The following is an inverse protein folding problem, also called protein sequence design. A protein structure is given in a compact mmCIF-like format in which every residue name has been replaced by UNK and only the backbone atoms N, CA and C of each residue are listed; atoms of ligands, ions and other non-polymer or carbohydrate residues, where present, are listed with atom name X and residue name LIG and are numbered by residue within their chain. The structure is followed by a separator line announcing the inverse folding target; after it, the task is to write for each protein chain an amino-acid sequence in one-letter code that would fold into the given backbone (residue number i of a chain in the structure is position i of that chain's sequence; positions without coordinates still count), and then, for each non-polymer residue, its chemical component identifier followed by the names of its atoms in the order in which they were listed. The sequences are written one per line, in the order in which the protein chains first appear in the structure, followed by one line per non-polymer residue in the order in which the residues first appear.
data_IF_994943244245
#
_entry.id   IF_994943244245
#
_cell.length_a   1.000
_cell.length_b   1.000
_cell.length_c   1.000
_cell.angle_alpha   90.00
_cell.angle_beta   90.00
_cell.angle_gamma   90.00
#
_symmetry.space_group_name_H-M   'P 1'
#
loop_
_entity.id
_entity.type
_entity.pdbx_description
1 polymer ?
#
# COMPACT_ATOMS: atom_id res chain seq x y z
N UNK A 1 19.61 -13.16 14.61
CA UNK A 1 18.60 -12.25 13.93
C UNK A 1 17.57 -12.81 14.11
N UNK A 2 16.70 -11.73 15.08
CA UNK A 2 15.43 -12.44 15.56
C UNK A 2 14.81 -11.99 14.23
N UNK A 3 13.94 -12.73 13.03
CA UNK A 3 13.27 -12.76 11.93
C UNK A 3 12.13 -12.11 12.22
N UNK A 4 12.25 -11.00 11.85
CA UNK A 4 10.49 -9.97 11.69
C UNK A 4 9.63 -10.55 11.32
N UNK A 5 8.81 -10.94 12.37
CA UNK A 5 7.45 -11.43 12.29
C UNK A 5 6.64 -10.23 12.30
N UNK A 6 5.71 -10.21 10.85
CA UNK A 6 4.81 -9.08 10.40
C UNK A 6 3.54 -9.28 11.55
N UNK A 7 3.29 -10.46 11.88
CA UNK A 7 1.68 -10.32 12.83
C UNK A 7 2.16 -10.38 14.22
N UNK A 8 3.52 -10.51 14.88
CA UNK A 8 3.68 -10.50 16.35
C UNK A 8 4.22 -8.78 16.20
N UNK A 9 4.62 -7.78 15.28
CA UNK A 9 4.40 -6.39 15.10
C UNK A 9 3.11 -5.75 15.32
N UNK A 10 1.84 -6.43 14.44
CA UNK A 10 0.83 -5.82 14.27
C UNK A 10 -0.03 -6.03 15.60
N UNK A 11 0.50 -7.14 16.41
CA UNK A 11 -0.41 -7.52 17.98
C UNK A 11 0.20 -6.86 18.96
N UNK A 12 2.10 -6.03 18.67
CA UNK A 12 2.73 -5.39 19.67
C UNK A 12 1.78 -3.61 19.30
N UNK A 13 1.53 -3.22 18.27
CA UNK A 13 1.05 -2.15 17.65
C UNK A 13 -0.26 -1.91 18.46
N UNK A 14 -1.24 -2.66 18.45
CA UNK A 14 -2.65 -3.02 18.33
C UNK A 14 -2.88 -2.81 20.08
N UNK A 15 -1.47 -3.44 20.90
CA UNK A 15 -1.58 -3.93 22.40
C UNK A 15 -1.36 -2.37 22.75
N UNK A 16 -0.14 -1.62 22.41
CA UNK A 16 -0.17 -0.65 22.86
C UNK A 16 -1.06 0.91 22.38
N UNK A 17 -1.51 0.09 21.53
CA UNK A 17 -2.90 1.44 21.18
C UNK A 17 -4.09 1.12 22.11
N UNK A 18 -4.64 0.31 22.60
CA UNK A 18 -5.55 -0.32 23.63
C UNK A 18 -4.84 0.33 24.91
N UNK A 19 -3.84 0.20 25.13
CA UNK A 19 -2.95 0.60 26.46
C UNK A 19 -3.04 2.22 26.71
N UNK A 20 -3.13 3.05 25.09
CA UNK A 20 -2.91 4.23 25.05
C UNK A 20 -4.15 5.04 25.13
N UNK A 21 -5.38 3.84 24.32
CA UNK A 21 -6.68 4.53 24.45
C UNK A 21 -7.46 3.90 25.80
N UNK A 22 -6.70 3.32 26.64
CA UNK A 22 -7.31 2.91 28.29
C UNK A 22 -8.35 1.89 27.85
N UNK A 23 -8.75 0.95 26.58
CA UNK A 23 -9.43 0.34 26.59
C UNK A 23 -9.35 -0.89 27.02
N UNK A 24 -10.57 -1.82 27.52
CA UNK A 24 -10.76 -3.34 28.16
C UNK A 24 -9.65 -3.94 27.85
N UNK A 25 -9.11 -4.90 28.18
CA UNK A 25 -8.07 -6.01 27.55
C UNK A 25 -8.69 -6.98 26.36
N UNK A 26 -9.91 -7.02 27.10
CA UNK A 26 -11.33 -8.23 25.88
C UNK A 26 -10.97 -7.20 24.47
N UNK A 27 -11.17 -6.03 24.11
CA UNK A 27 -10.74 -5.47 23.09
C UNK A 27 -9.29 -5.62 22.02
N UNK A 28 -8.49 -5.94 22.49
CA UNK A 28 -6.90 -6.47 22.13
C UNK A 28 -7.32 -7.81 21.90
N UNK A 29 -8.07 -8.66 22.61
CA UNK A 29 -8.15 -10.21 22.77
C UNK A 29 -8.91 -10.82 21.49
N UNK A 30 -9.91 -10.16 20.83
CA UNK A 30 -11.11 -9.91 20.09
C UNK A 30 -10.34 -9.18 18.95
N UNK A 31 -9.15 -8.45 18.41
CA UNK A 31 -8.54 -7.85 17.29
C UNK A 31 -7.07 -8.50 17.15
N UNK A 32 -6.56 -9.21 18.24
CA UNK A 32 -5.35 -9.71 18.10
C UNK A 32 -4.75 -11.31 17.19
N UNK A 33 -5.86 -11.60 16.71
CA UNK A 33 -6.02 -13.18 15.73
C UNK A 33 -7.06 -12.36 14.72
N UNK A 34 -6.95 -12.87 13.71
CA UNK A 34 -8.38 -13.14 12.85
C UNK A 34 -8.99 -14.02 13.06
N UNK A 35 -10.15 -13.68 12.73
CA UNK A 35 -11.58 -14.61 12.86
C UNK A 35 -11.70 -15.79 12.07
N UNK A 36 -10.83 -16.23 11.13
CA UNK A 36 -10.64 -16.94 10.37
C UNK A 36 -9.21 -16.52 9.27
N UNK A 37 -8.70 -17.74 9.11
CA UNK A 37 -7.98 -17.70 7.92
C UNK A 37 -7.98 -19.60 7.61
N UNK A 38 -7.97 -19.39 6.18
CA UNK A 38 -8.26 -20.21 5.02
C UNK A 38 -6.97 -20.79 4.19
N UNK A 39 -6.23 -22.02 4.39
CA UNK A 39 -5.30 -22.32 3.79
C UNK A 39 -5.60 -23.49 2.66
N UNK A 40 -5.34 -23.15 1.13
CA UNK A 40 -5.65 -23.89 0.25
C UNK A 40 -4.79 -24.34 -0.73
N UNK A 41 -4.74 -25.67 -1.58
CA UNK A 41 -4.11 -25.89 -2.31
C UNK A 41 -4.41 -25.60 -3.47
N UNK A 42 -3.73 -25.40 -4.72
CA UNK A 42 -4.92 -25.09 -6.24
C UNK A 42 -3.99 -25.99 -6.97
N UNK A 43 -4.12 -26.99 -7.46
CA UNK A 43 -3.95 -27.99 -8.63
C UNK A 43 -4.14 -27.18 -9.54
N UNK A 44 -2.60 -26.99 -10.64
CA UNK A 44 -2.75 -26.16 -11.82
C UNK A 44 -1.93 -27.02 -12.48
N UNK A 45 -2.82 -27.50 -13.46
CA UNK A 45 -2.21 -28.29 -15.22
C UNK A 45 -1.39 -26.60 -16.02
N UNK A 46 0.17 -27.59 -15.61
CA UNK A 46 1.20 -26.26 -16.49
C UNK A 46 1.01 -26.76 -17.97
N UNK A 47 1.91 -25.85 -19.11
CA UNK A 47 1.85 -25.70 -20.14
C UNK A 47 2.39 -27.15 -20.88
N UNK A 48 3.28 -28.18 -20.57
CA UNK A 48 3.63 -29.00 -20.59
C UNK A 48 2.94 -30.22 -19.71
N UNK A 49 2.22 -30.12 -19.67
CA UNK A 49 0.55 -31.22 -19.22
C UNK A 49 0.66 -31.55 -17.81
N UNK A 50 1.95 -31.75 -16.89
CA UNK A 50 1.87 -31.66 -15.62
C UNK A 50 1.04 -31.01 -14.78
N UNK A 51 0.99 -31.72 -13.54
CA UNK A 51 0.50 -30.56 -12.42
C UNK A 51 1.33 -30.20 -11.73
N UNK A 52 1.14 -28.95 -10.85
CA UNK A 52 1.83 -28.26 -9.72
C UNK A 52 1.26 -27.80 -9.12
N UNK A 53 1.43 -28.18 -8.18
CA UNK A 53 -0.12 -27.48 -6.90
C UNK A 53 0.81 -25.91 -5.92
N UNK A 54 -0.02 -25.29 -6.33
CA UNK A 54 0.60 -23.48 -5.23
C UNK A 54 -0.14 -23.73 -4.19
N UNK A 55 0.32 -23.07 -2.77
CA UNK A 55 -0.36 -23.08 -1.83
C UNK A 55 -0.91 -21.51 -1.93
N UNK A 56 -1.98 -21.44 -1.65
CA UNK A 56 -2.67 -20.32 -1.28
C UNK A 56 -3.95 -19.90 0.32
N UNK A 57 -3.64 -18.59 0.64
CA UNK A 57 -3.97 -18.21 2.16
C UNK A 57 -5.03 -16.79 1.70
N UNK A 58 -6.26 -16.95 2.48
CA UNK A 58 -7.37 -16.38 3.37
C UNK A 58 -7.61 -15.92 4.33
N UNK A 59 -7.22 -14.56 4.71
CA UNK A 59 -7.25 -14.27 6.37
C UNK A 59 -8.39 -13.05 6.43
N UNK A 60 -9.38 -13.54 7.16
CA UNK A 60 -10.86 -13.01 7.83
C UNK A 60 -10.55 -12.27 8.68
N UNK A 61 -9.97 -11.35 8.76
CA UNK A 61 -9.97 -10.88 10.65
C UNK A 61 -11.13 -10.13 11.31
N UNK A 62 -11.70 -9.25 10.84
CA UNK A 62 -12.73 -8.81 11.48
C UNK A 62 -13.75 -8.31 10.57
N UNK A 63 -15.19 -8.20 10.73
CA UNK A 63 -16.43 -8.03 9.91
C UNK A 63 -17.23 -6.96 10.59
N UNK A 64 -16.83 -6.56 11.99
CA UNK A 64 -17.65 -5.81 12.21
C UNK A 64 -18.43 -4.36 12.07
N UNK A 65 -17.20 -4.35 11.40
CA UNK A 65 -17.88 -2.65 10.18
C UNK A 65 -17.97 -2.88 8.91
N UNK A 66 -18.68 -4.57 7.93
CA UNK A 66 -19.16 -4.44 7.60
C UNK A 66 -18.28 -5.86 6.35
N UNK A 67 -18.59 -6.57 5.47
CA UNK A 67 -17.65 -7.42 4.45
C UNK A 67 -16.39 -7.17 4.51
N UNK A 68 -15.97 -8.17 4.49
CA UNK A 68 -13.94 -8.08 4.83
C UNK A 68 -13.48 -7.92 3.47
N UNK A 69 -12.32 -7.37 3.13
CA UNK A 69 -12.39 -6.30 2.11
C UNK A 69 -10.75 -6.22 2.29
N UNK A 70 -10.15 -6.64 1.12
CA UNK A 70 -8.34 -7.07 0.96
C UNK A 70 -7.35 -7.18 -0.30
N UNK A 71 -6.68 -7.08 -0.56
CA UNK A 71 -6.06 -7.33 -1.70
C UNK A 71 -5.71 -9.00 -2.17
N UNK A 72 -5.00 -9.54 -2.50
CA UNK A 72 -4.52 -11.12 -3.34
C UNK A 72 -3.49 -10.43 -3.48
N UNK A 73 -2.13 -11.25 -3.28
CA UNK A 73 -1.09 -10.60 -3.19
C UNK A 73 0.17 -12.47 -3.95
N UNK A 74 0.38 -11.91 -5.25
CA UNK A 74 0.94 -13.03 -5.85
C UNK A 74 2.89 -13.14 -5.73
N UNK A 75 3.42 -13.57 -4.23
CA UNK A 75 4.86 -13.33 -4.56
C UNK A 75 4.94 -14.55 -3.84
N UNK A 76 6.63 -15.36 -4.24
CA UNK A 76 7.13 -15.89 -3.30
C UNK A 76 7.21 -16.06 -1.99
N UNK A 77 7.46 -15.21 -1.23
CA UNK A 77 7.85 -14.72 0.39
C UNK A 77 6.09 -14.47 1.15
N UNK A 78 5.28 -15.18 0.25
CA UNK A 78 3.70 -14.81 1.06
C UNK A 78 3.62 -16.17 1.52
N UNK A 79 3.31 -16.06 3.43
CA UNK A 79 3.00 -17.13 4.01
C UNK A 79 1.62 -16.34 5.26
N UNK A 80 1.29 -17.76 5.89
CA UNK A 80 0.04 -17.30 6.84
C UNK A 80 0.28 -16.19 7.95
N UNK A 81 1.42 -15.75 8.44
CA UNK A 81 1.94 -14.65 9.27
C UNK A 81 1.39 -13.72 8.70
N UNK A 82 1.94 -13.02 7.42
CA UNK A 82 2.10 -11.78 6.93
C UNK A 82 0.31 -11.45 6.21
N UNK A 83 -0.34 -12.76 5.95
CA UNK A 83 -1.83 -12.30 5.41
C UNK A 83 -2.44 -12.20 6.74
N UNK A 84 -2.65 -12.59 7.89
CA UNK A 84 -3.21 -12.57 8.71
C UNK A 84 -2.45 -11.25 9.52
N UNK A 85 -1.66 -10.64 9.29
CA UNK A 85 -0.88 -9.20 9.64
C UNK A 85 -1.45 -8.39 8.66
N UNK A 86 -1.40 -8.43 7.55
CA UNK A 86 -2.09 -7.38 6.22
C UNK A 86 -3.73 -7.59 6.68
N UNK A 87 -4.48 -8.42 7.10
CA UNK A 87 -5.30 -8.74 7.23
C UNK A 87 -6.23 -7.44 8.07
N UNK A 88 -5.44 -7.79 9.43
CA UNK A 88 -5.76 -6.79 10.63
C UNK A 88 -5.59 -5.50 10.05
N UNK A 89 -4.62 -5.00 9.41
CA UNK A 89 -4.19 -4.07 9.25
C UNK A 89 -5.25 -3.14 7.90
N UNK A 90 -5.88 -4.05 7.61
CA UNK A 90 -7.27 -3.77 6.55
C UNK A 90 -8.24 -3.20 7.21
N UNK A 91 -8.52 -4.38 8.28
CA UNK A 91 -9.15 -3.59 9.37
C UNK A 91 -9.32 -2.07 9.75
N UNK A 92 -8.41 -1.98 10.13
CA UNK A 92 -7.84 -0.60 11.00
C UNK A 92 -7.73 0.01 9.64
N UNK A 93 -7.45 -0.13 8.69
CA UNK A 93 -8.08 1.37 7.38
C UNK A 93 -9.27 1.94 7.37
N UNK A 94 -10.15 0.12 6.98
CA UNK A 94 -11.50 0.87 6.94
C UNK A 94 -12.24 1.59 8.06
N UNK A 95 -11.45 0.78 8.97
CA UNK A 95 -12.13 1.77 10.31
C UNK A 95 -12.08 3.30 10.57
N UNK A 96 -10.75 3.29 9.96
CA UNK A 96 -9.98 4.81 10.03
C UNK A 96 -10.65 5.59 9.07
N UNK A 97 -10.95 5.25 8.26
CA UNK A 97 -11.92 6.23 7.11
C UNK A 97 -13.03 5.72 6.99
N UNK A 98 -14.00 5.27 8.05
CA UNK A 98 -15.44 5.27 8.38
C UNK A 98 -15.87 4.39 6.84
N UNK A 99 -15.31 3.23 6.42
CA UNK A 99 -15.79 2.66 5.23
C UNK A 99 -17.01 1.43 6.04
N UNK A 100 -17.53 0.86 5.54
CA UNK A 100 -18.60 -0.07 5.97
C UNK A 100 -17.65 -1.33 5.65
N UNK A 101 -16.48 -1.67 5.85
CA UNK A 101 -15.84 -2.95 5.26
C UNK A 101 -15.10 -3.65 6.67
N UNK A 102 -15.08 -4.65 6.53
CA UNK A 102 -13.88 -5.67 7.58
C UNK A 102 -12.65 -5.55 6.99
N UNK A 103 -11.95 -6.54 7.30
CA UNK A 103 -10.30 -6.89 7.32
C UNK A 103 -9.98 -8.05 6.66
N UNK A 104 -9.84 -7.91 5.69
CA UNK A 104 -9.20 -9.09 4.95
C UNK A 104 -7.77 -9.22 3.69
N UNK A 105 -7.49 -10.43 3.72
CA UNK A 105 -6.05 -10.23 2.86
C UNK A 105 -6.05 -11.63 2.56
N UNK A 106 -5.40 -11.47 0.78
CA UNK A 106 -5.06 -12.95 0.37
C UNK A 106 -3.62 -12.70 -0.27
N UNK A 107 -3.42 -14.31 -0.43
CA UNK A 107 -2.32 -14.18 -1.37
C UNK A 107 -1.75 -15.71 -1.90
N UNK A 108 -0.93 -15.87 -3.11
CA UNK A 108 -0.24 -17.27 -3.43
C UNK A 108 1.00 -17.33 -3.34
N UNK A 109 1.93 -18.46 -2.94
CA UNK A 109 3.31 -18.59 -2.79
C UNK A 109 3.34 -19.07 -4.54
N UNK A 110 3.64 -17.45 -5.04
CA UNK A 110 4.11 -17.94 -6.45
C UNK A 110 5.07 -17.16 -6.82
N UNK A 111 6.51 -17.23 -7.75
CA UNK A 111 6.68 -16.23 -8.94
C UNK A 111 6.12 -16.13 -9.88
N UNK A 112 5.27 -15.01 -10.57
CA UNK A 112 4.40 -14.57 -11.65
C UNK A 112 5.16 -14.85 -12.53
N UNK A 113 6.73 -14.18 -12.46
CA UNK A 113 7.74 -14.72 -13.99
C UNK A 113 7.86 -15.83 -14.35
N UNK A 114 7.50 -16.79 -13.34
CA UNK A 114 7.93 -18.46 -13.73
C UNK A 114 6.60 -18.93 -14.59
N UNK A 115 5.74 -18.30 -14.74
CA UNK A 115 4.22 -18.48 -15.31
C UNK A 115 3.85 -17.96 -16.54
N UNK A 116 3.73 -19.04 -17.53
CA UNK A 116 2.53 -17.72 -18.72
C UNK A 116 1.39 -17.44 -18.55
N UNK A 117 1.20 -16.40 -19.54
CA UNK A 117 -0.28 -16.23 -19.11
C UNK A 117 -1.79 -17.00 -18.69
N UNK A 118 -0.77 -18.15 -19.77
CA UNK A 118 -2.16 -19.37 -19.49
C UNK A 118 -2.25 -19.49 -18.19
N UNK A 119 -1.14 -20.19 -17.43
CA UNK A 119 -0.97 -20.90 -16.29
C UNK A 119 -0.96 -19.59 -14.72
N UNK A 120 -1.06 -18.62 -15.50
CA UNK A 120 -1.21 -17.45 -13.86
C UNK A 120 -3.28 -17.47 -14.61
N UNK A 121 -3.71 -17.44 -15.18
CA UNK A 121 -5.15 -17.35 -15.74
C UNK A 121 -5.53 -18.83 -14.57
N UNK A 122 -5.19 -19.69 -14.83
CA UNK A 122 -5.41 -21.06 -14.24
C UNK A 122 -5.15 -21.39 -12.58
N UNK A 123 -4.16 -20.66 -12.44
CA UNK A 123 -4.11 -20.17 -11.37
C UNK A 123 -5.15 -19.52 -10.38
N UNK A 124 -5.08 -18.49 -11.09
CA UNK A 124 -5.67 -17.39 -10.88
C UNK A 124 -7.76 -17.81 -10.24
N UNK A 125 -8.31 -18.37 -11.09
CA UNK A 125 -8.83 -19.29 -11.63
C UNK A 125 -9.30 -20.26 -10.37
N UNK A 126 -8.14 -21.39 -10.08
CA UNK A 126 -8.25 -22.48 -9.02
C UNK A 126 -8.14 -21.53 -7.62
N UNK A 127 -7.58 -20.19 -7.50
CA UNK A 127 -7.73 -18.98 -6.31
C UNK A 127 -9.38 -19.24 -5.62
N UNK A 128 -10.13 -18.82 -6.78
CA UNK A 128 -11.44 -18.42 -6.44
C UNK A 128 -12.64 -20.19 -6.57
N UNK A 129 -11.92 -20.84 -7.62
CA UNK A 129 -12.42 -22.18 -7.09
C UNK A 129 -12.41 -22.60 -5.30
N UNK A 130 -11.23 -22.54 -4.62
CA UNK A 130 -11.37 -23.12 -3.79
C UNK A 130 -11.93 -22.04 -2.53
N UNK A 131 -12.03 -21.13 -2.84
CA UNK A 131 -12.35 -19.71 -2.03
C UNK A 131 -14.33 -19.33 -2.31
N UNK A 132 -14.63 -20.21 -3.48
CA UNK A 132 -16.28 -19.53 -4.06
C UNK A 132 -17.06 -19.43 -2.65
N UNK A 133 -16.83 -19.88 -1.64
CA UNK A 133 -18.02 -20.03 -0.34
C UNK A 133 -18.42 -19.21 0.36
N UNK A 134 -16.35 -18.88 0.22
CA UNK A 134 -16.12 -17.68 1.45
C UNK A 134 -15.94 -16.70 1.18
N UNK A 135 -16.00 -15.99 -0.39
CA UNK A 135 -15.68 -14.71 -0.86
C UNK A 135 -17.28 -14.12 -1.70
N UNK A 136 -17.48 -13.21 -1.40
CA UNK A 136 -18.96 -12.61 -1.65
C UNK A 136 -19.15 -11.30 -1.50
N UNK A 137 -19.98 -10.71 -2.42
CA UNK A 137 -20.22 -8.80 -2.33
C UNK A 137 -20.51 -8.24 -0.75
N UNK A 138 -21.16 -9.65 -0.38
CA UNK A 138 -21.99 -9.50 1.33
C UNK A 138 -20.95 -9.99 2.23
N UNK A 139 -19.94 -10.48 1.79
CA UNK A 139 -19.10 -11.53 2.98
C UNK A 139 -17.22 -11.27 3.38
N UNK A 140 -16.65 -11.16 1.96
CA UNK A 140 -15.51 -11.14 1.87
C UNK A 140 -15.18 -10.70 0.26
N UNK A 141 -14.76 -9.45 0.27
CA UNK A 141 -14.27 -8.77 -1.62
C UNK A 141 -13.02 -8.19 -1.59
N UNK A 142 -12.41 -9.58 -2.51
CA UNK A 142 -10.99 -9.55 -2.96
C UNK A 142 -10.52 -7.97 -3.49
N UNK A 143 -9.73 -7.71 -3.79
CA UNK A 143 -8.88 -6.43 -4.62
C UNK A 143 -7.54 -7.53 -4.87
N UNK A 144 -6.75 -6.34 -6.45
CA UNK A 144 -5.64 -6.70 -6.70
C UNK A 144 -4.44 -5.63 -5.46
N UNK A 145 -3.72 -6.44 -5.45
CA UNK A 145 -2.46 -6.49 -4.69
C UNK A 145 -1.14 -6.78 -5.56
N UNK A 146 -0.02 -6.53 -5.07
CA UNK A 146 1.60 -7.37 -5.51
C UNK A 146 1.09 -8.16 -6.38
N UNK A 147 1.29 -8.15 -7.40
CA UNK A 147 1.71 -8.87 -9.07
C UNK A 147 0.33 -9.35 -9.30
N UNK A 148 -0.66 -8.58 -8.77
CA UNK A 148 -1.78 -8.93 -9.31
C UNK A 148 -2.64 -7.98 -9.91
N UNK A 149 -3.43 -7.52 -10.73
CA UNK A 149 -3.74 -6.73 -11.64
C UNK A 149 -5.59 -6.91 -12.02
N UNK A 150 -5.71 -6.06 -12.98
CA UNK A 150 -7.01 -5.86 -13.24
C UNK A 150 -8.02 -6.92 -13.89
N UNK A 151 -6.81 -7.35 -15.03
CA UNK A 151 -7.12 -8.88 -15.62
C UNK A 151 -7.60 -9.64 -14.80
N UNK A 152 -6.20 -9.89 -14.00
CA UNK A 152 -6.60 -11.12 -13.05
C UNK A 152 -8.05 -10.93 -12.05
N UNK A 153 -8.58 -10.00 -11.56
CA UNK A 153 -9.37 -9.74 -11.22
C UNK A 153 -10.86 -9.76 -11.83
N UNK A 154 -10.24 -9.73 -13.24
CA UNK A 154 -11.59 -9.93 -14.02
C UNK A 154 -11.59 -11.74 -14.95
N UNK A 155 -10.48 -12.72 -14.34
CA UNK A 155 -10.78 -13.99 -14.33
C UNK A 155 -11.00 -14.62 -13.05
N UNK A 156 -10.77 -14.10 -11.67
CA UNK A 156 -11.65 -14.45 -10.58
C UNK A 156 -13.01 -13.78 -10.39
N UNK A 157 -13.69 -12.99 -11.37
CA UNK A 157 -14.96 -12.71 -11.07
C UNK A 157 -15.87 -13.79 -11.93
N UNK A 158 -15.28 -13.71 -13.21
CA UNK A 158 -15.55 -14.56 -14.36
C UNK A 158 -15.73 -15.92 -13.76
N UNK A 159 -14.52 -16.61 -13.18
CA UNK A 159 -15.13 -18.03 -12.54
C UNK A 159 -15.78 -17.94 -11.33
N UNK A 160 -15.83 -17.04 -10.23
CA UNK A 160 -16.64 -17.18 -9.30
C UNK A 160 -18.30 -16.72 -10.27
N UNK A 161 -18.69 -16.20 -11.00
CA UNK A 161 -19.89 -16.31 -11.59
C UNK A 161 -20.27 -17.49 -12.10
N UNK A 162 -19.24 -18.13 -12.58
CA UNK A 162 -19.78 -19.42 -13.60
C UNK A 162 -20.03 -20.36 -12.17
N UNK A 163 -19.14 -20.66 -10.98
CA UNK A 163 -19.61 -21.38 -9.93
C UNK A 163 -20.59 -20.94 -9.23
N UNK A 164 -20.87 -19.58 -8.90
CA UNK A 164 -21.82 -19.61 -8.46
C UNK A 164 -23.72 -19.57 -9.02
N UNK A 165 -23.29 -18.86 -10.23
CA UNK A 165 -24.93 -18.34 -10.87
C UNK A 165 -25.15 -16.72 -10.41
N UNK A 166 -24.32 -16.16 -9.70
CA UNK A 166 -24.21 -14.60 -9.37
C UNK A 166 -23.81 -13.94 -10.37
N UNK A 167 -24.55 -13.13 -11.01
CA UNK A 167 -23.95 -12.17 -11.99
C UNK A 167 -23.50 -10.72 -11.34
N UNK A 168 -23.65 -10.75 -9.82
CA UNK A 168 -23.01 -9.43 -9.39
C UNK A 168 -21.56 -9.19 -9.81
N UNK A 169 -21.31 -7.84 -9.90
CA UNK A 169 -19.90 -7.17 -10.22
C UNK A 169 -19.46 -6.92 -9.19
N UNK A 170 -19.87 -6.85 -7.91
CA UNK A 170 -19.67 -6.66 -6.93
C UNK A 170 -18.55 -7.39 -5.88
N UNK A 171 -18.07 -8.63 -6.01
CA UNK A 171 -17.55 -9.23 -5.26
C UNK A 171 -16.18 -9.09 -5.62
N UNK A 172 -15.31 -8.87 -6.61
CA UNK A 172 -14.02 -8.19 -6.66
C UNK A 172 -14.04 -6.79 -6.71
N UNK A 173 -12.95 -6.28 -6.59
CA UNK A 173 -13.06 -4.71 -6.63
C UNK A 173 -11.56 -4.44 -8.05
N UNK A 174 -11.03 -3.49 -8.56
CA UNK A 174 -9.73 -3.15 -8.80
C UNK A 174 -10.16 -3.77 -10.53
N UNK A 175 -11.09 -4.09 -11.14
CA UNK A 175 -11.04 -4.98 -12.03
C UNK A 175 -11.10 -3.12 -12.88
N UNK A 176 -10.99 -3.46 -14.33
CA UNK A 176 -11.30 -3.01 -15.98
C UNK A 176 -12.67 -2.45 -16.20
N UNK A 177 -12.69 -1.00 -16.33
CA UNK A 177 -14.17 -0.17 -16.62
C UNK A 177 -15.10 -0.95 -17.00
N UNK A 178 -14.96 -1.91 -18.03
CA UNK A 178 -16.09 -2.80 -19.01
C UNK A 178 -16.24 -4.07 -18.09
N UNK A 179 -15.81 -4.20 -16.89
CA UNK A 179 -16.34 -4.95 -16.02
C UNK A 179 -16.40 -4.43 -14.81
N UNK A 180 -17.09 -3.29 -15.10
CA UNK A 180 -17.50 -2.72 -13.58
C UNK A 180 -16.86 -2.45 -12.49
N UNK A 181 -15.34 -1.61 -13.24
CA UNK A 181 -15.06 -0.87 -12.46
C UNK A 181 -14.86 0.10 -11.88
N UNK A 182 -14.09 0.89 -11.38
CA UNK A 182 -14.38 2.68 -11.05
C UNK A 182 -13.46 3.58 -11.82
N UNK A 183 -13.66 4.73 -12.07
CA UNK A 183 -12.70 5.60 -12.49
C UNK A 183 -12.15 6.30 -11.36
N UNK A 184 -11.10 6.53 -11.70
CA UNK A 184 -10.03 7.44 -10.30
C UNK A 184 -9.19 6.45 -9.70
N UNK A 185 -8.93 5.01 -10.04
CA UNK A 185 -8.78 4.27 -9.07
C UNK A 185 -7.23 4.12 -8.84
N UNK A 186 -6.46 4.35 -10.24
CA UNK A 186 -5.24 4.39 -10.30
C UNK A 186 -4.71 5.33 -9.55
N UNK A 187 -4.93 6.55 -9.71
CA UNK A 187 -4.80 7.91 -8.82
C UNK A 187 -5.33 8.02 -7.40
N UNK A 188 -6.46 7.06 -7.40
CA UNK A 188 -7.20 7.76 -5.43
C UNK A 188 -6.01 7.88 -4.00
N UNK A 189 -5.48 6.69 -4.21
CA UNK A 189 -4.42 6.54 -3.34
C UNK A 189 -3.32 7.91 -2.77
N UNK A 190 -2.53 8.42 -4.41
CA UNK A 190 -2.30 9.43 -4.25
C UNK A 190 -2.58 10.85 -4.11
N UNK A 191 -3.87 10.67 -4.52
CA UNK A 191 -5.15 11.95 -4.03
C UNK A 191 -5.20 11.91 -2.47
N UNK A 192 -5.36 10.75 -2.42
CA UNK A 192 -5.62 10.09 -0.77
C UNK A 192 -4.90 11.16 0.32
N UNK A 193 -3.69 10.86 -0.49
CA UNK A 193 -2.17 11.39 0.33
C UNK A 193 -2.41 12.63 0.11
N UNK A 194 -2.25 13.49 -0.86
CA UNK A 194 -2.23 15.02 -1.46
C UNK A 194 -3.42 15.42 -0.06
N UNK A 195 -4.53 15.09 0.08
CA UNK A 195 -5.82 15.61 0.40
C UNK A 195 -4.97 15.53 2.22
N UNK A 196 -4.77 14.68 2.45
CA UNK A 196 -4.23 14.13 4.01
C UNK A 196 -2.82 14.99 4.67
N UNK A 197 -2.30 15.36 3.32
CA UNK A 197 -0.85 16.53 3.48
C UNK A 197 -1.58 17.59 3.76
N UNK A 198 -2.50 18.02 2.99
CA UNK A 198 -3.16 19.49 2.44
C UNK A 198 -3.89 19.62 4.52
N UNK A 199 -4.59 18.72 4.98
CA UNK A 199 -5.49 18.94 5.85
C UNK A 199 -4.57 19.13 6.92
N UNK A 200 -3.26 18.37 6.91
CA UNK A 200 -2.49 18.12 8.11
C UNK A 200 -1.98 19.63 8.51
N UNK A 201 -1.20 19.78 6.96
CA UNK A 201 -0.35 21.27 7.15
C UNK A 201 -1.62 22.31 7.49
N UNK A 202 -2.57 22.45 7.26
CA UNK A 202 -3.44 23.64 7.44
C UNK A 202 -3.77 23.17 9.22
N UNK A 203 -4.15 21.84 9.46
CA UNK A 203 -3.88 21.58 11.47
C UNK A 203 -2.32 22.84 12.16
N UNK A 204 -1.64 22.31 11.23
CA UNK A 204 -0.31 23.19 11.51
C UNK A 204 0.19 24.66 11.59
N UNK A 205 -1.15 25.23 10.97
CA UNK A 205 -1.03 26.55 10.71
C UNK A 205 -0.14 27.02 9.29
N UNK A 206 0.26 25.82 8.60
CA UNK A 206 1.28 26.07 7.60
C UNK A 206 0.12 26.11 6.32
N UNK A 207 0.02 27.24 5.27
CA UNK A 207 -0.63 27.17 3.91
C UNK A 207 0.60 26.29 3.21
N UNK A 208 -0.44 25.38 2.53
CA UNK A 208 0.53 24.61 1.29
C UNK A 208 0.93 25.70 0.58
N UNK A 209 0.49 26.54 -0.40
CA UNK A 209 1.54 27.46 -1.04
C UNK A 209 2.12 28.39 -0.87
N UNK A 210 2.91 27.74 0.82
CA UNK A 210 4.11 28.32 0.82
C UNK A 210 4.95 27.42 1.46
N UNK A 211 4.20 25.77 1.51
CA UNK A 211 5.13 24.55 2.06
C UNK A 211 6.09 24.41 0.78
N UNK A 212 7.01 23.47 1.50
CA UNK A 212 8.36 23.10 0.51
C UNK A 212 7.89 21.69 0.91
N UNK A 213 8.13 20.74 -0.12
CA UNK A 213 8.06 19.29 -0.21
C UNK A 213 8.68 18.12 -0.62
N UNK A 214 9.19 17.19 -0.17
CA UNK A 214 9.88 16.18 -0.37
C UNK A 214 9.20 14.82 -0.56
N UNK A 215 9.29 14.13 -1.93
CA UNK A 215 8.77 12.90 -2.17
C UNK A 215 9.79 12.12 -2.20
N UNK A 216 9.87 10.65 -1.53
CA UNK A 216 10.50 9.37 -1.84
C UNK A 216 9.70 8.59 -2.77
N UNK A 217 10.50 8.35 -3.79
CA UNK A 217 9.76 7.64 -4.88
C UNK A 217 8.64 8.05 -5.67
N UNK A 218 8.75 8.28 -6.83
CA UNK A 218 7.90 8.81 -7.73
C UNK A 218 7.34 7.68 -9.02
N UNK A 219 6.98 6.23 -8.28
CA UNK A 219 5.66 5.41 -8.76
C UNK A 219 4.54 6.14 -8.73
N UNK A 220 3.68 4.85 -8.86
CA UNK A 220 2.22 5.40 -8.80
C UNK A 220 1.60 6.55 -7.66
N UNK A 221 1.83 6.25 -6.22
CA UNK A 221 1.49 6.79 -5.28
C UNK A 221 2.05 8.23 -5.11
N UNK A 222 3.57 7.84 -5.55
CA UNK A 222 4.43 9.72 -5.59
C UNK A 222 4.36 10.48 -6.46
N UNK A 223 4.21 9.97 -7.67
CA UNK A 223 3.53 10.44 -9.14
C UNK A 223 2.58 11.68 -8.86
N UNK A 224 1.70 10.90 -8.48
CA UNK A 224 -0.15 11.32 -8.23
C UNK A 224 -0.22 11.84 -7.10
N UNK A 225 0.45 11.88 -5.84
CA UNK A 225 0.77 12.74 -4.90
C UNK A 225 1.37 14.15 -5.18
N UNK A 226 2.54 14.06 -5.93
CA UNK A 226 3.03 14.93 -6.64
C UNK A 226 2.02 16.23 -7.29
N UNK A 227 1.18 15.81 -8.58
CA UNK A 227 0.63 16.13 -9.13
C UNK A 227 -0.72 16.60 -8.66
N UNK A 228 -1.35 16.18 -7.64
CA UNK A 228 -2.28 16.82 -6.83
C UNK A 228 -1.70 17.75 -5.85
N UNK A 229 -0.56 17.74 -5.04
CA UNK A 229 -0.51 18.55 -4.55
C UNK A 229 0.20 19.95 -5.18
N UNK A 230 1.06 19.66 -5.88
CA UNK A 230 1.09 21.25 -7.29
C UNK A 230 -0.05 21.79 -7.47
N UNK A 231 -1.39 21.24 -7.66
CA UNK A 231 -2.71 21.33 -7.98
C UNK A 231 -3.27 22.11 -7.25
N UNK A 232 -2.78 21.70 -5.26
CA UNK A 232 -3.27 22.69 -4.44
C UNK A 232 -2.26 23.75 -4.11
N UNK A 233 -1.33 23.58 -5.29
CA UNK A 233 -0.11 24.89 -4.96
C UNK A 233 0.67 24.26 -3.80
N UNK A 234 1.24 23.40 -3.78
CA UNK A 234 2.28 23.14 -2.79
C UNK A 234 3.06 23.18 -4.02
N UNK A 235 4.50 23.13 -3.10
CA UNK A 235 6.15 23.14 -3.61
C UNK A 235 6.88 22.18 -3.86
N UNK A 236 6.87 21.30 -4.60
CA UNK A 236 7.27 19.78 -4.76
C UNK A 236 9.06 20.45 -5.12
N UNK A 237 10.00 20.25 -4.16
CA UNK A 237 11.46 20.65 -4.12
C UNK A 237 12.74 19.77 -4.17
N UNK A 238 12.28 18.40 -3.83
CA UNK A 238 12.60 16.95 -4.18
C UNK A 238 11.98 16.28 -4.47
N UNK A 239 12.64 15.19 -5.16
CA UNK A 239 12.11 13.83 -5.25
C UNK A 239 13.45 12.73 -5.26
N UNK A 240 13.10 11.64 -4.38
CA UNK A 240 14.23 10.51 -4.85
C UNK A 240 13.83 9.61 -4.92
N UNK A 241 14.38 8.36 -5.84
CA UNK A 241 13.53 7.24 -6.90
C UNK A 241 14.88 6.31 -7.23
N UNK A 242 14.60 5.67 -7.18
CA UNK A 242 15.52 3.80 -7.64
C UNK A 242 16.05 3.81 -9.02
N UNK A 243 16.75 4.27 -9.49
CA UNK A 243 16.95 3.50 -11.19
C UNK A 243 18.04 2.01 -11.01
N UNK A 244 17.49 1.48 -11.63
CA UNK A 244 18.64 0.14 -11.77
C UNK A 244 19.97 -0.15 -11.88
N UNK A 245 20.35 1.02 -13.16
CA UNK A 245 22.03 1.29 -13.43
C UNK A 245 22.25 2.19 -12.28
N UNK A 246 21.56 3.14 -12.00
CA UNK A 246 22.01 4.06 -11.04
C UNK A 246 22.19 4.00 -9.37
N UNK A 247 21.67 3.29 -9.59
CA UNK A 247 20.83 3.33 -7.86
C UNK A 247 19.31 4.20 -7.14
N UNK A 248 19.55 4.41 -5.92
CA UNK A 248 19.03 5.50 -5.56
C UNK A 248 20.01 6.78 -5.51
N UNK A 249 18.79 7.49 -6.38
CA UNK A 249 19.38 8.93 -6.80
C UNK A 249 18.17 9.81 -6.30
N UNK A 250 18.67 11.50 -5.89
CA UNK A 250 17.39 12.35 -5.33
C UNK A 250 17.83 13.61 -6.16
N UNK A 251 16.82 14.11 -7.03
CA UNK A 251 17.07 15.81 -8.01
C UNK A 251 16.49 16.46 -7.24
N UNK A 252 16.84 17.47 -6.94
CA UNK A 252 16.31 19.10 -5.65
C UNK A 252 16.20 20.16 -6.76
N UNK A 253 15.54 21.17 -6.59
CA UNK A 253 15.02 21.86 -7.21
C UNK A 253 14.51 22.92 -6.12
N UNK A 254 15.14 24.26 -6.11
CA UNK A 254 14.72 24.86 -5.02
C UNK A 254 13.31 25.98 -5.39
N UNK A 255 13.27 26.14 -6.75
CA UNK A 255 12.38 26.55 -6.99
C UNK A 255 11.33 25.77 -7.72
N UNK A 256 11.64 24.44 -6.68
CA UNK A 256 10.04 23.46 -7.03
C UNK A 256 10.26 23.20 -8.64
N UNK A 257 9.58 22.08 -8.83
CA UNK A 257 9.58 21.16 -10.38
C UNK A 257 7.91 21.55 -10.75
N UNK A 258 7.81 21.73 -12.41
CA UNK A 258 6.72 21.51 -12.93
C UNK A 258 6.75 19.31 -13.15
N UNK A 259 5.37 19.13 -12.66
CA UNK A 259 5.09 18.11 -11.91
C UNK A 259 4.68 17.23 -13.32
N UNK A 260 4.01 18.17 -14.21
CA UNK A 260 3.37 17.31 -15.50
C UNK A 260 4.43 17.37 -16.35
N UNK A 261 5.51 17.98 -16.37
CA UNK A 261 6.69 17.81 -16.72
C UNK A 261 7.78 16.67 -16.72
N UNK A 262 7.86 16.69 -15.06
CA UNK A 262 8.68 15.43 -14.62
C UNK A 262 7.72 13.48 -14.78
N UNK A 263 6.47 13.78 -14.71
CA UNK A 263 5.28 12.98 -15.45
C UNK A 263 5.67 12.12 -16.45
N UNK A 264 6.00 13.23 -17.78
CA UNK A 264 6.21 12.97 -18.78
C UNK A 264 7.42 12.30 -19.01
N UNK A 265 8.27 13.06 -18.55
CA UNK A 265 9.66 12.82 -18.94
C UNK A 265 10.22 11.30 -18.36
N UNK A 266 9.49 11.04 -17.45
CA UNK A 266 9.63 9.59 -16.59
C UNK A 266 8.54 8.64 -17.40
N UNK A 267 7.73 8.63 -17.65
CA UNK A 267 6.76 7.36 -18.84
C UNK A 267 7.51 7.72 -20.09
N UNK A 268 8.67 8.46 -20.41
CA UNK A 268 9.37 8.67 -21.42
C UNK A 268 10.60 7.63 -21.50
N UNK A 269 10.88 8.10 -20.10
CA UNK A 269 12.54 7.51 -19.86
C UNK A 269 12.80 6.52 -19.04
N UNK A 270 11.94 6.23 -17.97
CA UNK A 270 11.68 5.56 -16.64
C UNK A 270 12.76 5.97 -15.66
N UNK A 271 13.16 6.99 -15.93
CA UNK A 271 13.89 7.73 -14.73
C UNK A 271 13.85 8.94 -14.62
N UNK A 272 14.24 10.13 -13.71
CA UNK A 272 14.06 10.79 -13.44
C UNK A 272 15.53 11.55 -12.94
N UNK A 273 16.87 10.44 -13.42
CA UNK A 273 18.06 10.84 -13.45
C UNK A 273 18.58 12.08 -14.39
N UNK A 274 18.09 11.91 -15.68
CA UNK A 274 18.95 12.54 -16.67
C UNK A 274 17.61 13.82 -16.83
N UNK A 275 16.56 14.29 -15.93
CA UNK A 275 15.75 15.46 -16.17
C UNK A 275 16.83 16.99 -15.80
N UNK A 276 16.70 17.83 -16.25
CA UNK A 276 17.13 19.20 -17.09
C UNK A 276 17.24 20.11 -16.04
N UNK A 277 18.38 20.57 -15.60
CA UNK A 277 18.20 21.80 -14.71
C UNK A 277 17.68 21.53 -13.04
N UNK A 278 18.24 20.38 -12.82
CA UNK A 278 18.14 19.93 -11.05
C UNK A 278 19.40 19.76 -11.06
N UNK A 279 19.98 19.81 -9.26
CA UNK A 279 20.88 19.80 -8.26
C UNK A 279 20.57 18.42 -8.05
N UNK A 280 21.50 17.20 -8.08
CA UNK A 280 21.59 15.77 -7.65
C UNK A 280 22.31 16.21 -6.58
N UNK A 281 21.26 15.28 -5.54
CA UNK A 281 21.73 15.37 -3.67
C UNK A 281 21.94 14.05 -2.86
N UNK A 282 22.64 13.65 -2.32
CA UNK A 282 22.85 12.51 -1.41
C UNK A 282 21.13 12.02 -0.70
N UNK A 283 20.90 10.98 -0.19
CA UNK A 283 19.77 10.51 0.18
C UNK A 283 19.51 11.23 1.58
N UNK A 284 21.13 11.54 2.35
CA UNK A 284 21.38 11.63 3.54
C UNK A 284 20.57 13.48 3.81
N UNK A 285 21.61 13.98 2.48
CA UNK A 285 20.97 15.64 1.95
C UNK A 285 19.14 15.63 1.82
N UNK A 286 18.59 14.34 1.21
CA UNK A 286 17.32 14.84 1.35
C UNK A 286 16.54 14.52 2.67
N UNK A 287 16.44 13.47 3.16
CA UNK A 287 16.15 13.68 4.74
C UNK A 287 16.41 15.15 5.77
N UNK A 288 17.91 15.65 5.58
CA UNK A 288 18.14 16.97 6.12
C UNK A 288 17.35 17.90 5.51
N UNK A 289 16.87 18.14 4.12
CA UNK A 289 16.01 19.13 3.85
C UNK A 289 15.02 20.00 4.85
N UNK A 290 15.44 21.10 4.44
CA UNK A 290 14.64 22.20 5.37
C UNK A 290 13.09 22.27 4.51
N UNK A 291 12.41 21.54 4.80
CA UNK A 291 11.45 21.33 4.10
C UNK A 291 10.12 21.24 5.08
N UNK A 292 8.62 21.55 4.96
CA UNK A 292 7.51 21.23 5.68
C UNK A 292 7.49 19.98 5.95
N UNK A 293 7.05 19.04 4.61
CA UNK A 293 6.94 17.50 4.87
C UNK A 293 7.84 17.30 3.84
N UNK A 294 7.92 15.75 4.42
CA UNK A 294 8.60 14.35 3.32
C UNK A 294 7.58 13.30 3.22
N UNK A 295 7.02 13.11 2.42
CA UNK A 295 6.34 11.65 1.95
C UNK A 295 7.48 11.14 1.12
N UNK A 296 6.88 9.88 2.13
CA UNK A 296 7.60 8.51 1.93
C UNK A 296 7.08 7.50 1.01
N UNK A 297 6.86 7.44 -0.14
CA UNK A 297 6.45 6.84 -0.75
C UNK A 297 6.59 5.09 -1.87
N UNK A 298 7.89 5.00 -1.22
CA UNK A 298 8.76 3.91 -1.74
C UNK A 298 8.51 2.64 -1.16
N UNK A 299 9.31 2.06 -0.21
CA UNK A 299 9.46 1.19 0.33
C UNK A 299 9.07 1.21 1.98
N UNK A 300 8.57 0.14 2.26
CA UNK A 300 8.78 -0.50 3.62
C UNK A 300 10.06 -0.30 4.67
N UNK A 301 10.74 0.46 5.64
CA UNK A 301 11.27 0.70 6.64
C UNK A 301 12.28 1.56 5.95
N UNK A 302 11.70 2.48 5.43
CA UNK A 302 13.32 3.57 4.51
C UNK A 302 12.77 4.89 5.68
N UNK A 303 12.56 4.56 6.52
CA UNK A 303 12.93 6.02 7.60
C UNK A 303 13.30 5.11 9.00
N UNK A 304 14.40 4.66 9.00
CA UNK A 304 15.24 4.25 10.31
C UNK A 304 15.52 5.26 11.34
N UNK A 305 15.90 4.44 12.29
CA UNK A 305 16.74 6.02 13.56
C UNK A 305 17.82 6.79 12.91
N UNK A 306 18.23 6.15 11.97
CA UNK A 306 19.67 7.37 11.05
C UNK A 306 19.01 8.67 10.94
N UNK A 307 17.53 8.10 9.51
CA UNK A 307 17.09 9.07 8.95
C UNK A 307 15.99 9.94 9.75
N UNK A 308 15.55 9.03 10.69
CA UNK A 308 14.76 10.45 11.85
C UNK A 308 15.81 11.27 12.83
N UNK A 309 16.67 11.08 12.84
CA UNK A 309 17.15 11.66 13.09
C UNK A 309 18.06 12.72 12.54
N UNK A 310 17.92 12.49 11.04
CA UNK A 310 18.52 13.87 10.02
C UNK A 310 17.35 14.73 9.81
N UNK A 311 15.86 14.14 9.48
CA UNK A 311 14.98 15.05 9.25
C UNK A 311 14.50 16.42 10.03
N UNK A 312 14.69 17.16 9.10
CA UNK A 312 14.05 18.46 9.82
C UNK A 312 12.76 18.77 9.50
N UNK A 313 12.32 18.04 8.30
CA UNK A 313 10.39 18.31 8.29
C UNK A 313 9.60 18.08 10.08
N UNK A 314 8.78 19.32 9.87
CA UNK A 314 7.56 19.27 11.00
C UNK A 314 6.61 18.04 10.23
N UNK A 315 6.63 17.63 9.34
CA UNK A 315 5.67 16.59 8.81
C UNK A 315 6.17 15.53 7.93
N UNK A 316 5.81 14.14 8.61
CA UNK A 316 5.59 13.41 7.26
C UNK A 316 4.51 12.42 7.39
N UNK A 317 3.92 11.96 6.16
CA UNK A 317 3.08 11.71 5.71
C UNK A 317 3.39 10.26 4.57
N UNK A 318 2.70 9.44 5.43
CA UNK A 318 3.18 7.60 5.10
C UNK A 318 2.03 7.66 3.99
N UNK A 319 2.82 7.85 2.69
CA UNK A 319 2.45 7.06 1.19
C UNK A 319 2.74 5.63 0.94
N UNK A 320 4.26 5.40 1.33
CA UNK A 320 4.28 4.01 1.12
C UNK A 320 3.21 2.96 2.71
N UNK A 321 3.31 1.45 2.32
CA UNK A 321 2.97 1.20 4.09
C UNK A 321 4.15 1.25 4.54
N UNK A 322 3.92 1.45 6.14
CA UNK A 322 5.31 1.10 7.15
C UNK A 322 6.50 2.01 6.57
N UNK A 323 6.27 3.08 6.04
CA UNK A 323 7.53 3.77 5.78
C UNK A 323 8.66 4.24 7.02
N UNK A 324 7.98 4.25 7.88
CA UNK A 324 8.86 4.92 9.46
C UNK A 324 8.33 3.51 10.16
N UNK A 325 10.03 2.91 10.55
CA UNK A 325 9.90 1.62 11.19
C UNK A 325 9.53 2.03 12.96
N UNK A 326 9.40 1.10 13.92
CA UNK A 326 8.90 1.54 15.18
C UNK A 326 10.12 1.94 16.12
N UNK A 327 11.34 1.80 15.67
CA UNK A 327 12.37 2.73 16.75
C UNK A 327 12.21 4.24 16.30
N UNK A 328 12.39 4.76 15.02
CA UNK A 328 12.30 5.88 14.46
C UNK A 328 11.07 6.80 15.00
N UNK A 329 9.87 6.11 15.23
CA UNK A 329 8.89 6.64 15.99
C UNK A 329 9.10 7.52 16.93
N UNK A 330 9.57 7.09 17.98
CA UNK A 330 9.81 7.38 19.32
C UNK A 330 11.30 8.73 18.90
N UNK A 331 12.19 8.45 18.23
CA UNK A 331 12.72 9.89 17.67
C UNK A 331 12.05 10.91 17.03
N UNK A 332 11.31 10.54 16.15
CA UNK A 332 10.25 11.48 15.42
C UNK A 332 9.42 12.77 16.67
N UNK A 333 9.13 11.27 17.20
CA UNK A 333 7.74 11.96 18.48
C UNK A 333 8.43 12.73 19.51
N UNK A 334 10.01 12.59 19.92
CA UNK A 334 10.36 13.43 21.02
C UNK A 334 11.09 14.24 20.24
N UNK A 335 11.39 14.66 18.65
CA UNK A 335 11.44 15.95 18.32
C UNK A 335 10.46 16.78 17.64
N UNK A 336 9.24 16.22 17.96
CA UNK A 336 8.11 16.89 17.63
C UNK A 336 7.60 16.79 16.26
N UNK A 337 8.45 15.76 15.40
CA UNK A 337 8.11 15.71 14.01
C UNK A 337 6.54 15.21 14.07
N UNK A 338 5.74 15.17 13.44
CA UNK A 338 4.65 14.59 13.26
C UNK A 338 4.28 13.60 12.15
N UNK A 339 4.05 12.25 12.90
CA UNK A 339 3.81 11.22 11.53
C UNK A 339 2.61 11.03 11.36
N UNK A 340 1.91 11.19 9.69
CA UNK A 340 0.46 10.65 9.74
C UNK A 340 0.48 9.44 9.04
N UNK A 341 0.43 8.36 9.90
CA UNK A 341 0.22 7.18 9.39
C UNK A 341 -0.22 6.24 8.22
N UNK A 342 0.56 5.28 7.58
CA UNK A 342 -0.18 4.83 6.36
C UNK A 342 -1.60 4.56 6.21
N UNK A 343 -1.91 3.71 7.35
CA UNK A 343 -3.54 3.49 7.72
C UNK A 343 -4.56 4.23 7.16
N UNK A 344 -4.16 5.63 7.45
CA UNK A 344 -4.88 6.59 7.51
C UNK A 344 -4.42 7.62 6.04
N UNK A 345 -3.38 7.81 5.61
CA UNK A 345 -2.83 8.55 4.70
C UNK A 345 -2.79 7.66 3.42
N UNK A 346 -2.86 6.38 3.03
CA UNK A 346 -3.00 5.97 1.99
C UNK A 346 -4.08 5.14 1.65
N UNK A 347 -5.12 5.08 2.62
CA UNK A 347 -6.43 4.43 2.85
C UNK A 347 -7.37 4.84 1.42
#
# INVERSE_FOLDING_TARGET
MNSFNPLENVQKILKKSCEILNLDESVYDLLKEPERTIEINIPVKMDNGKFRIFKGFRSQHCDVMGPYKGGIRFHPTVNGDEVKALSAWMSLKCSATHLPFGGGKGGIIVDVNELSDNELERLSRGYVKELYKYIGDRYDIPAPDVNTNEKIMAWMLDEYIKLTGNNTLATFTGKALGFGGSYGRKEATGVGVAVITRESLKKLGINIRESKIAIQGFGNVGSNTAKHLERMGGNIVSISEYDKEKGVYTIYNEDGFNIADLIAHFEKNNTLFDYKDVKHISIDQFYSLDVDVIIPCALENSIGEEEANKIRAKLIVEGANGPVNYYADSILKDRNIIVIPDILANS
#
